data_IF_926031444879
#
_entry.id   IF_926031444879
#
_cell.length_a   1.000
_cell.length_b   1.000
_cell.length_c   1.000
_cell.angle_alpha   90.00
_cell.angle_beta   90.00
_cell.angle_gamma   90.00
#
_symmetry.space_group_name_H-M   'P 1'
#
loop_
_entity.id
_entity.type
_entity.pdbx_description
1 polymer ?
#
# COMPACT_ATOMS: atom_id res chain seq x y z
N UNK A 1 9.83 -43.96 -22.31
CA UNK A 1 8.26 -44.08 -22.12
C UNK A 1 8.26 -42.90 -20.58
N UNK A 2 9.23 -43.56 -19.38
CA UNK A 2 9.23 -42.75 -18.42
C UNK A 2 10.06 -41.37 -18.62
N UNK A 3 10.72 -41.01 -19.21
CA UNK A 3 11.71 -39.89 -19.72
C UNK A 3 10.67 -38.95 -20.08
N UNK A 4 9.75 -39.22 -20.89
CA UNK A 4 8.76 -38.22 -21.92
C UNK A 4 7.39 -38.07 -20.85
N UNK A 5 7.55 -38.84 -20.02
CA UNK A 5 6.50 -38.36 -18.85
C UNK A 5 6.76 -37.25 -17.77
N UNK A 6 8.52 -37.46 -17.43
CA UNK A 6 8.86 -36.60 -16.62
C UNK A 6 9.06 -35.03 -17.17
N UNK A 7 9.05 -35.04 -18.93
CA UNK A 7 9.18 -34.62 -19.66
C UNK A 7 8.22 -33.11 -19.85
N UNK A 8 6.97 -33.88 -20.00
CA UNK A 8 5.78 -33.53 -19.73
C UNK A 8 5.48 -32.47 -18.24
N UNK A 9 5.93 -33.23 -17.24
CA UNK A 9 5.30 -32.52 -15.37
C UNK A 9 6.31 -31.77 -15.27
N UNK A 10 7.58 -31.96 -16.18
CA UNK A 10 8.52 -30.44 -15.97
C UNK A 10 7.87 -29.84 -16.96
N UNK A 11 7.56 -29.67 -18.13
CA UNK A 11 6.25 -28.40 -19.25
C UNK A 11 5.46 -28.38 -18.19
N UNK A 12 4.74 -28.71 -17.53
CA UNK A 12 3.77 -28.70 -16.39
C UNK A 12 3.86 -27.54 -15.53
N UNK A 13 4.80 -27.89 -15.27
CA UNK A 13 5.73 -26.56 -13.89
C UNK A 13 5.85 -25.13 -14.99
N UNK A 14 5.04 -24.63 -15.71
CA UNK A 14 4.65 -23.58 -16.36
C UNK A 14 4.87 -22.57 -14.90
N UNK A 15 5.70 -21.02 -15.64
CA UNK A 15 5.80 -20.26 -15.15
C UNK A 15 4.75 -19.56 -14.57
N UNK A 16 4.05 -19.82 -13.59
CA UNK A 16 2.81 -19.38 -12.82
C UNK A 16 3.00 -17.63 -12.93
N UNK A 17 2.49 -17.26 -13.71
CA UNK A 17 2.57 -15.79 -13.63
C UNK A 17 1.91 -15.19 -12.57
N UNK A 18 2.87 -14.52 -11.88
CA UNK A 18 2.55 -14.30 -10.07
C UNK A 18 1.34 -12.93 -10.28
N UNK A 19 0.22 -13.29 -9.55
CA UNK A 19 -0.89 -12.22 -9.85
C UNK A 19 -0.73 -10.82 -8.83
N UNK A 20 -0.84 -9.86 -9.07
CA UNK A 20 -0.69 -8.74 -8.90
C UNK A 20 -1.90 -8.97 -7.48
N UNK A 21 -0.79 -8.22 -6.29
CA UNK A 21 -1.69 -7.77 -5.12
C UNK A 21 -3.01 -6.44 -5.22
N UNK A 22 -1.76 -5.46 -5.83
CA UNK A 22 -2.18 -4.17 -5.72
C UNK A 22 -1.76 -3.75 -7.55
N UNK A 23 -2.69 -3.45 -8.33
CA UNK A 23 -2.73 -2.64 -9.64
C UNK A 23 -2.81 -1.43 -9.98
N UNK A 24 -2.16 -0.42 -10.12
CA UNK A 24 -2.60 1.03 -10.53
C UNK A 24 -2.48 1.05 -12.15
N UNK A 25 -3.50 2.04 -12.70
CA UNK A 25 -3.94 2.69 -13.80
C UNK A 25 -3.79 4.40 -13.77
N UNK A 26 -2.91 5.03 -14.38
CA UNK A 26 -3.06 6.01 -14.85
C UNK A 26 -3.64 6.51 -16.10
N UNK A 27 -4.09 7.49 -15.66
CA UNK A 27 -5.34 7.41 -17.58
C UNK A 27 -4.39 8.39 -18.06
N UNK A 28 -4.71 9.13 -19.43
CA UNK A 28 -4.38 10.18 -20.23
C UNK A 28 -4.72 11.87 -19.41
N UNK A 29 -5.88 11.55 -18.26
CA UNK A 29 -6.08 12.30 -17.49
C UNK A 29 -5.21 13.09 -16.59
N UNK A 30 -4.37 12.08 -15.69
CA UNK A 30 -3.56 12.09 -14.94
C UNK A 30 -2.07 12.44 -15.70
N UNK A 31 -1.91 12.00 -17.34
CA UNK A 31 -0.85 12.44 -17.61
C UNK A 31 -0.67 13.40 -18.34
N UNK A 32 -1.78 14.06 -18.57
CA UNK A 32 -1.63 15.59 -19.36
C UNK A 32 -1.69 16.40 -17.64
N UNK A 33 -2.26 16.28 -16.67
CA UNK A 33 -1.48 16.91 -15.00
C UNK A 33 -0.41 16.43 -15.10
N UNK A 34 0.66 15.61 -15.37
CA UNK A 34 1.84 15.41 -14.88
C UNK A 34 2.42 16.26 -15.99
N UNK A 35 2.59 16.02 -17.35
CA UNK A 35 3.06 16.82 -18.55
C UNK A 35 2.85 17.90 -18.04
N UNK A 36 1.74 18.70 -17.64
CA UNK A 36 1.26 19.93 -17.20
C UNK A 36 2.54 20.48 -16.32
N UNK A 37 2.66 19.71 -15.04
CA UNK A 37 3.33 20.42 -13.83
C UNK A 37 5.07 20.04 -14.83
N UNK A 38 5.19 19.16 -15.27
CA UNK A 38 6.33 18.53 -15.74
C UNK A 38 7.09 19.71 -16.61
N UNK A 39 6.18 20.22 -17.45
CA UNK A 39 6.91 21.58 -18.80
C UNK A 39 6.83 23.11 -17.16
N UNK A 40 5.94 23.20 -16.42
CA UNK A 40 6.40 24.31 -15.40
C UNK A 40 7.60 24.02 -15.15
N UNK A 41 8.88 22.52 -14.60
CA UNK A 41 9.69 22.03 -14.28
C UNK A 41 10.44 22.58 -15.31
N UNK A 42 10.56 22.11 -16.17
CA UNK A 42 11.48 22.48 -17.48
C UNK A 42 11.36 23.59 -17.84
N UNK A 43 10.67 24.61 -17.67
CA UNK A 43 10.52 25.96 -17.84
C UNK A 43 11.85 26.78 -16.97
N UNK A 44 11.43 26.36 -16.16
CA UNK A 44 12.37 26.93 -14.63
C UNK A 44 13.92 26.04 -14.82
N UNK A 45 14.29 25.24 -15.40
CA UNK A 45 15.34 24.37 -15.58
C UNK A 45 15.91 25.12 -17.00
N UNK A 46 15.26 25.55 -17.86
CA UNK A 46 15.89 26.35 -19.72
C UNK A 46 15.86 27.48 -18.73
N UNK A 47 15.01 28.21 -18.10
CA UNK A 47 16.00 29.50 -17.49
C UNK A 47 17.07 29.70 -17.43
N UNK A 48 17.67 28.95 -16.85
CA UNK A 48 19.03 28.62 -15.74
C UNK A 48 20.24 29.16 -17.38
N UNK A 49 19.75 28.17 -18.46
CA UNK A 49 20.71 28.47 -19.78
C UNK A 49 21.36 29.65 -19.99
N UNK A 50 22.98 29.85 -19.62
CA UNK A 50 23.37 30.93 -20.40
C UNK A 50 23.73 30.81 -21.51
N UNK A 51 23.75 31.97 -22.63
CA UNK A 51 23.50 31.82 -24.30
C UNK A 51 24.98 32.09 -24.02
N UNK A 52 26.25 31.81 -24.70
CA UNK A 52 26.67 32.51 -25.03
C UNK A 52 27.14 33.71 -26.22
N UNK A 53 27.88 34.61 -25.96
CA UNK A 53 27.72 35.32 -26.64
C UNK A 53 28.46 35.28 -28.06
N UNK A 54 27.62 35.57 -29.19
CA UNK A 54 27.70 35.48 -30.72
C UNK A 54 28.98 36.42 -31.14
N UNK A 55 30.43 35.88 -31.50
CA UNK A 55 31.14 36.91 -32.03
C UNK A 55 31.66 36.16 -33.59
N UNK A 56 31.51 36.75 -34.10
CA UNK A 56 32.21 36.90 -35.80
C UNK A 56 33.02 37.78 -36.44
N UNK A 57 34.06 37.87 -37.66
CA UNK A 57 34.51 38.86 -38.31
C UNK A 57 34.42 38.80 -39.62
N UNK A 58 33.09 38.69 -40.24
CA UNK A 58 33.56 38.96 -41.56
C UNK A 58 33.74 40.11 -42.30
N UNK A 59 35.00 40.30 -43.57
CA UNK A 59 35.77 41.25 -44.05
C UNK A 59 35.08 42.06 -44.50
N UNK A 60 35.56 43.21 -44.66
CA UNK A 60 35.19 44.45 -45.20
C UNK A 60 33.70 45.14 -45.99
N UNK A 61 32.45 45.15 -44.89
CA UNK A 61 31.40 45.23 -45.88
C UNK A 61 31.01 46.94 -46.22
N UNK A 62 31.15 46.82 -47.37
CA UNK A 62 30.22 47.95 -48.39
C UNK A 62 29.10 47.46 -48.49
N UNK A 63 28.07 48.07 -48.06
CA UNK A 63 26.76 47.59 -48.14
C UNK A 63 25.85 48.87 -48.10
N UNK A 64 25.14 49.26 -48.81
CA UNK A 64 23.79 50.42 -48.60
C UNK A 64 22.53 49.80 -48.36
N UNK A 65 22.17 50.20 -47.28
CA UNK A 65 21.27 49.22 -46.17
C UNK A 65 20.08 49.01 -47.50
N UNK A 66 19.66 48.01 -47.26
CA UNK A 66 18.84 46.93 -48.39
C UNK A 66 18.58 45.67 -47.45
N UNK A 67 17.34 45.26 -47.71
CA UNK A 67 16.79 44.38 -47.32
C UNK A 67 17.22 43.06 -47.56
N UNK A 68 18.23 43.08 -48.20
CA UNK A 68 19.18 41.68 -48.55
C UNK A 68 20.38 41.87 -47.30
N UNK A 69 20.29 43.06 -46.16
CA UNK A 69 21.30 42.67 -45.39
C UNK A 69 20.62 42.05 -44.46
N UNK A 70 19.55 42.70 -44.16
CA UNK A 70 18.80 41.90 -42.96
C UNK A 70 18.65 40.22 -43.52
N UNK A 71 18.17 39.91 -44.50
CA UNK A 71 17.87 38.04 -44.74
C UNK A 71 19.43 37.43 -44.63
N UNK A 72 20.92 38.40 -45.08
CA UNK A 72 21.90 37.77 -44.75
C UNK A 72 22.55 37.68 -43.01
N UNK A 73 22.34 38.45 -42.87
CA UNK A 73 22.59 38.33 -41.45
C UNK A 73 21.71 37.45 -40.43
N UNK A 74 20.18 37.82 -41.23
CA UNK A 74 19.46 36.67 -40.18
C UNK A 74 19.59 35.05 -40.59
N UNK A 75 19.49 34.93 -41.71
CA UNK A 75 20.17 33.70 -41.70
C UNK A 75 21.37 33.50 -41.09
N UNK A 76 22.32 33.99 -41.25
CA UNK A 76 23.89 33.08 -40.25
C UNK A 76 23.26 33.39 -38.95
N UNK A 77 22.34 34.73 -38.37
CA UNK A 77 22.56 34.92 -36.68
C UNK A 77 21.31 33.72 -36.26
N UNK A 78 19.99 33.12 -37.65
CA UNK A 78 19.07 32.32 -37.06
C UNK A 78 19.87 30.78 -36.82
N UNK A 79 20.21 30.91 -38.10
CA UNK A 79 21.31 29.48 -37.98
C UNK A 79 22.15 29.23 -36.93
N UNK A 80 22.92 29.83 -36.64
CA UNK A 80 24.00 29.90 -35.46
C UNK A 80 23.09 30.05 -34.05
N UNK A 81 21.80 30.78 -33.76
CA UNK A 81 21.13 30.50 -32.74
C UNK A 81 20.81 29.51 -32.52
N UNK A 82 19.95 28.40 -33.85
CA UNK A 82 19.08 27.46 -33.59
C UNK A 82 20.38 26.14 -33.18
N UNK A 83 21.44 26.15 -33.78
CA UNK A 83 22.32 25.12 -33.20
C UNK A 83 22.85 25.40 -31.96
N UNK A 84 23.09 26.80 -31.70
CA UNK A 84 23.64 26.97 -30.01
C UNK A 84 22.54 26.70 -29.24
N UNK A 85 21.50 27.03 -29.58
CA UNK A 85 20.22 26.70 -28.76
C UNK A 85 19.76 24.90 -28.47
N UNK A 86 19.85 24.09 -29.84
CA UNK A 86 19.92 22.76 -29.46
C UNK A 86 21.02 22.06 -28.58
N UNK A 87 22.03 22.56 -28.96
CA UNK A 87 23.35 22.09 -27.87
C UNK A 87 23.04 22.36 -26.49
N UNK A 88 22.19 23.18 -26.03
CA UNK A 88 22.02 23.84 -24.82
C UNK A 88 21.08 23.27 -24.55
N UNK A 89 19.62 23.20 -25.02
CA UNK A 89 18.48 22.43 -24.53
C UNK A 89 18.89 20.59 -24.44
N UNK A 90 19.05 20.57 -25.46
CA UNK A 90 18.99 19.01 -25.42
C UNK A 90 19.70 18.46 -24.05
N UNK A 91 20.91 18.69 -23.83
CA UNK A 91 21.45 18.10 -22.55
C UNK A 91 20.78 18.64 -20.89
N UNK A 92 20.06 19.94 -21.08
CA UNK A 92 19.28 20.50 -19.93
C UNK A 92 18.20 19.16 -20.06
N UNK A 93 17.52 19.04 -21.07
CA UNK A 93 16.30 18.45 -21.08
C UNK A 93 16.84 17.10 -20.40
N UNK A 94 17.81 16.33 -21.08
CA UNK A 94 18.12 14.75 -20.69
C UNK A 94 18.78 15.25 -19.06
N UNK A 95 19.30 16.03 -18.86
CA UNK A 95 19.41 15.77 -17.06
C UNK A 95 17.91 15.68 -16.78
N UNK A 96 17.46 16.81 -16.69
CA UNK A 96 15.95 17.30 -16.28
C UNK A 96 15.09 15.92 -16.20
N UNK A 97 15.05 15.09 -17.41
CA UNK A 97 14.28 13.93 -17.77
C UNK A 97 14.76 12.91 -17.22
N UNK A 98 15.81 12.41 -16.98
CA UNK A 98 16.64 10.90 -16.81
C UNK A 98 17.81 11.06 -15.21
N UNK A 99 17.84 12.35 -14.54
CA UNK A 99 18.39 12.64 -13.15
C UNK A 99 17.75 12.83 -12.20
N UNK A 100 17.07 14.30 -12.10
CA UNK A 100 15.82 15.35 -11.78
C UNK A 100 14.69 14.49 -11.28
N UNK A 101 14.15 13.74 -12.54
CA UNK A 101 12.92 13.23 -12.57
C UNK A 101 12.83 11.93 -11.71
N UNK A 102 14.36 11.02 -12.10
CA UNK A 102 14.51 10.27 -11.03
C UNK A 102 13.99 10.22 -9.80
N UNK A 103 15.48 11.13 -9.30
CA UNK A 103 15.22 11.32 -8.09
C UNK A 103 13.71 11.36 -7.83
N UNK A 104 12.73 12.01 -8.07
CA UNK A 104 10.88 12.05 -7.69
C UNK A 104 10.58 10.87 -7.48
N UNK A 105 10.71 9.58 -8.14
CA UNK A 105 10.43 8.34 -8.50
C UNK A 105 10.95 7.49 -7.60
N UNK A 106 12.33 7.94 -6.92
CA UNK A 106 13.26 6.63 -6.18
C UNK A 106 11.97 7.18 -4.49
N UNK A 107 11.25 8.37 -4.51
CA UNK A 107 10.52 8.47 -3.39
C UNK A 107 9.56 7.64 -3.45
N UNK A 108 9.45 6.93 -4.47
CA UNK A 108 8.16 5.71 -4.65
C UNK A 108 8.78 4.43 -3.30
N UNK A 109 7.77 4.36 -2.21
CA UNK A 109 8.07 3.45 -1.11
C UNK A 109 7.68 2.02 -1.97
N UNK A 110 8.96 1.48 -2.72
CA UNK A 110 8.62 -0.31 -2.94
C UNK A 110 8.48 -1.42 -2.19
N UNK A 111 9.44 -1.25 -0.94
CA UNK A 111 9.35 -1.70 0.14
C UNK A 111 9.64 -1.18 1.64
N UNK A 112 9.03 -1.45 2.31
CA UNK A 112 9.12 -0.52 3.77
C UNK A 112 8.45 -1.53 4.72
N UNK A 113 8.85 -1.12 5.76
CA UNK A 113 8.15 -1.57 7.68
C UNK A 113 6.63 -0.10 7.52
N UNK A 114 5.52 -1.07 7.70
CA UNK A 114 3.99 -0.57 7.78
C UNK A 114 4.59 -0.50 9.32
N UNK A 115 4.65 -1.17 10.26
CA UNK A 115 4.80 -1.07 11.61
C UNK A 115 6.08 -1.81 12.15
N UNK A 116 6.42 -2.36 13.46
CA UNK A 116 7.15 -2.90 14.19
C UNK A 116 7.19 -4.17 13.83
N UNK A 117 6.41 -4.62 12.93
CA UNK A 117 5.72 -6.38 13.65
C UNK A 117 5.68 -6.77 11.73
N UNK A 118 5.31 -6.17 10.40
CA UNK A 118 4.74 -6.11 9.32
C UNK A 118 5.25 -5.13 8.52
N UNK A 119 5.96 -5.52 7.32
CA UNK A 119 6.61 -4.97 6.37
C UNK A 119 5.50 -5.26 5.00
N UNK A 120 5.61 -4.62 4.08
CA UNK A 120 4.69 -4.47 2.31
C UNK A 120 5.84 -4.28 1.25
N UNK A 121 5.20 -4.97 0.25
CA UNK A 121 6.31 -5.02 -0.91
C UNK A 121 5.55 -4.74 -2.12
N UNK A 122 5.79 -3.47 -2.25
CA UNK A 122 5.31 -3.23 -3.29
C UNK A 122 6.35 -3.24 -4.80
N UNK A 123 6.75 -4.30 -4.88
CA UNK A 123 8.24 -4.24 -6.06
C UNK A 123 6.97 -4.39 -7.57
N UNK A 124 7.39 -3.78 -8.68
CA UNK A 124 6.74 -4.21 -9.91
C UNK A 124 7.33 -5.87 -10.55
N UNK A 125 5.79 -6.56 -10.32
CA UNK A 125 6.07 -7.94 -11.43
C UNK A 125 6.64 -8.03 -12.42
N UNK A 126 6.27 -6.86 -13.56
CA UNK A 126 6.70 -6.70 -14.60
C UNK A 126 7.09 -5.03 -15.34
N UNK A 127 7.23 -4.98 -16.29
CA UNK A 127 7.58 -3.43 -16.68
C UNK A 127 6.29 -2.36 -17.17
N UNK A 128 5.94 -1.42 -16.58
CA UNK A 128 5.06 -0.77 -16.89
C UNK A 128 4.53 -0.55 -17.97
N UNK A 129 2.79 -1.21 -18.70
CA UNK A 129 2.66 -1.21 -19.49
C UNK A 129 2.07 0.31 -20.37
N UNK A 130 2.17 0.35 -21.84
CA UNK A 130 1.82 1.77 -21.81
C UNK A 130 0.61 1.81 -23.20
N UNK A 131 -0.25 1.96 -22.59
CA UNK A 131 -1.33 2.08 -24.16
C UNK A 131 -1.78 3.48 -24.82
N UNK A 132 -2.63 3.75 -25.50
CA UNK A 132 -3.50 4.70 -25.84
C UNK A 132 -3.72 5.61 -25.15
N UNK A 133 -4.50 5.19 -24.22
CA UNK A 133 -5.01 6.06 -22.90
C UNK A 133 -4.89 5.87 -21.59
N UNK A 134 -3.64 4.71 -21.55
CA UNK A 134 -3.43 4.70 -20.34
C UNK A 134 -2.04 3.85 -19.60
N UNK A 135 -1.80 3.95 -18.82
CA UNK A 135 -0.46 3.69 -18.02
C UNK A 135 -0.74 2.45 -17.04
N UNK A 136 -0.15 1.06 -17.28
CA UNK A 136 -0.79 0.39 -16.00
C UNK A 136 0.44 -0.20 -15.77
N UNK A 137 0.64 -0.34 -14.30
CA UNK A 137 1.35 -0.93 -13.63
C UNK A 137 0.83 -2.22 -12.81
N UNK A 138 1.65 -3.11 -12.21
CA UNK A 138 1.22 -4.30 -11.43
C UNK A 138 2.43 -4.62 -9.99
N UNK A 139 1.92 -4.06 -8.81
CA UNK A 139 2.45 -4.66 -7.67
C UNK A 139 2.42 -5.81 -7.27
N UNK A 140 3.54 -6.26 -6.73
CA UNK A 140 3.32 -7.82 -5.93
C UNK A 140 1.56 -7.36 -4.47
N UNK A 141 2.24 -6.17 -3.83
CA UNK A 141 1.14 -5.43 -2.97
C UNK A 141 1.29 -6.68 -2.12
N UNK A 142 2.16 -7.08 -1.38
CA UNK A 142 2.13 -8.10 -0.25
C UNK A 142 2.86 -8.11 0.67
N UNK A 143 2.10 -7.99 2.31
CA UNK A 143 2.71 -7.74 3.01
C UNK A 143 3.44 -9.08 4.04
N UNK A 144 4.52 -8.66 4.58
CA UNK A 144 5.56 -10.04 5.12
C UNK A 144 5.39 -9.81 7.10
N UNK A 145 5.96 -10.52 7.37
CA UNK A 145 6.46 -10.24 9.00
C UNK A 145 8.00 -9.67 8.62
N UNK A 146 7.87 -9.29 9.45
CA UNK A 146 9.46 -8.72 10.02
C UNK A 146 10.56 -9.26 10.30
N UNK A 147 9.79 -10.51 11.24
CA UNK A 147 10.60 -11.29 11.89
C UNK A 147 11.18 -12.51 11.29
N UNK A 148 10.35 -12.82 9.84
CA UNK A 148 10.53 -14.15 8.91
C UNK A 148 10.35 -13.47 7.31
N UNK A 149 11.73 -12.81 7.30
CA UNK A 149 11.96 -12.05 5.97
C UNK A 149 11.68 -12.72 4.64
N UNK A 150 11.80 -13.73 4.56
CA UNK A 150 12.03 -14.90 3.60
C UNK A 150 10.56 -15.33 3.11
N UNK A 151 9.38 -15.38 4.67
CA UNK A 151 8.19 -15.83 3.96
C UNK A 151 7.38 -15.18 2.83
N UNK A 152 6.89 -15.76 2.28
CA UNK A 152 5.28 -15.44 1.72
C UNK A 152 4.64 -15.88 1.31
N UNK A 153 3.19 -15.06 1.25
CA UNK A 153 1.73 -15.81 1.30
C UNK A 153 1.76 -16.65 -0.44
N UNK A 154 1.46 -17.54 -0.96
CA UNK A 154 1.09 -17.43 -2.46
C UNK A 154 -0.05 -17.25 -2.92
N UNK A 155 -0.20 -15.99 -3.65
CA UNK A 155 -1.34 -15.35 -4.21
C UNK A 155 -2.49 -16.19 -5.10
N UNK A 156 -3.73 -16.57 -4.77
CA UNK A 156 -4.45 -17.55 -5.09
C UNK A 156 -5.79 -16.48 -5.86
N UNK A 157 -5.52 -15.08 -5.38
CA UNK A 157 -6.95 -13.99 -5.30
C UNK A 157 -7.25 -14.08 -7.02
N UNK A 158 -8.66 -13.36 -7.47
CA UNK A 158 -8.65 -13.00 -8.52
C UNK A 158 -8.20 -11.66 -9.02
N UNK A 159 -7.45 -11.89 -10.49
CA UNK A 159 -6.89 -10.76 -11.11
C UNK A 159 -7.74 -9.48 -10.76
N UNK A 160 -6.91 -8.64 -10.35
CA UNK A 160 -7.73 -7.10 -10.71
C UNK A 160 -7.59 -6.60 -11.86
N UNK A 161 -9.45 -6.46 -12.77
CA UNK A 161 -9.30 -5.80 -14.01
C UNK A 161 -9.44 -4.29 -13.73
N UNK A 162 -8.78 -3.31 -14.03
CA UNK A 162 -9.62 -2.42 -14.37
C UNK A 162 -9.36 -1.75 -15.86
N UNK A 163 -10.91 -1.14 -15.37
CA UNK A 163 -12.08 -0.95 -17.04
C UNK A 163 -11.90 0.73 -17.33
N UNK A 164 -11.90 0.92 -15.94
CA UNK A 164 -12.71 2.36 -16.11
C UNK A 164 -11.44 3.66 -16.30
N UNK A 165 -12.04 4.61 -17.06
CA UNK A 165 -10.94 5.27 -17.35
C UNK A 165 -11.48 7.37 -16.88
N UNK A 166 -12.31 7.44 -16.18
CA UNK A 166 -12.91 8.47 -16.11
C UNK A 166 -12.56 9.49 -15.14
N UNK A 167 -11.75 9.04 -14.38
CA UNK A 167 -10.71 9.52 -13.26
C UNK A 167 -9.51 9.48 -13.46
N UNK A 168 -8.43 10.19 -12.97
CA UNK A 168 -6.95 10.36 -13.45
C UNK A 168 -6.14 9.09 -12.87
N UNK A 169 -6.82 8.32 -11.98
CA UNK A 169 -5.90 7.33 -11.59
C UNK A 169 -6.73 6.35 -10.82
N UNK A 170 -6.67 4.92 -10.88
CA UNK A 170 -7.37 4.05 -10.37
C UNK A 170 -6.60 2.80 -9.68
N UNK A 171 -6.47 2.79 -8.30
CA UNK A 171 -5.72 1.34 -7.58
C UNK A 171 -7.03 0.22 -7.30
N UNK A 172 -6.23 -0.95 -7.53
CA UNK A 172 -7.20 -1.93 -7.36
C UNK A 172 -6.73 -2.99 -6.56
N UNK A 173 -7.18 -3.66 -5.61
CA UNK A 173 -6.37 -4.27 -4.49
C UNK A 173 -7.61 -5.56 -4.30
N UNK A 174 -6.51 -6.32 -4.14
CA UNK A 174 -7.28 -7.82 -4.45
C UNK A 174 -7.46 -8.52 -3.32
N UNK A 175 -8.33 -9.46 -2.32
CA UNK A 175 -8.58 -9.94 -1.74
C UNK A 175 -6.50 -10.12 -0.87
N UNK A 176 -5.91 -10.94 -1.75
CA UNK A 176 -4.54 -11.35 -1.72
C UNK A 176 -3.89 -10.04 -0.63
N UNK A 177 -4.29 -8.77 -1.04
CA UNK A 177 -3.54 -7.59 -0.78
C UNK A 177 -3.75 -7.70 0.67
N UNK A 178 -4.95 -8.32 1.40
CA UNK A 178 -5.42 -7.55 2.45
C UNK A 178 -5.60 -9.37 3.27
N UNK A 179 -5.42 -10.28 2.88
CA UNK A 179 -5.37 -11.45 3.56
C UNK A 179 -3.72 -11.89 3.67
N UNK A 180 -2.76 -11.59 3.02
CA UNK A 180 -1.02 -11.32 3.28
C UNK A 180 -1.12 -10.56 4.68
N UNK A 181 -1.64 -9.41 5.31
CA UNK A 181 -1.85 -8.27 5.66
C UNK A 181 -1.54 -9.30 7.21
N UNK A 182 -3.27 -10.00 7.28
CA UNK A 182 -4.24 -10.45 8.19
C UNK A 182 -3.17 -11.63 8.65
N UNK A 183 -2.42 -12.51 7.52
CA UNK A 183 -1.94 -13.52 7.98
C UNK A 183 -0.24 -13.18 8.16
N UNK A 184 0.25 -12.15 8.21
CA UNK A 184 1.47 -11.85 8.61
C UNK A 184 1.20 -11.07 9.98
N UNK A 185 0.15 -10.29 10.41
CA UNK A 185 0.08 -10.13 11.88
C UNK A 185 -0.62 -11.23 12.78
N UNK A 186 -0.75 -12.41 11.78
CA UNK A 186 -1.60 -13.52 13.11
C UNK A 186 -0.05 -14.31 13.20
N UNK A 187 0.88 -14.34 12.18
CA UNK A 187 2.00 -15.22 11.92
C UNK A 187 3.10 -14.17 13.69
N UNK A 188 3.01 -12.48 13.67
CA UNK A 188 3.73 -12.25 14.62
C UNK A 188 3.20 -12.11 15.73
N UNK A 189 1.98 -12.81 15.93
CA UNK A 189 0.94 -13.44 17.12
C UNK A 189 0.63 -11.80 17.89
N UNK A 190 0.52 -11.16 16.44
CA UNK A 190 -0.35 -9.69 17.17
C UNK A 190 -1.99 -9.75 17.68
N UNK A 191 -1.97 -10.84 17.20
CA UNK A 191 -4.03 -11.28 17.36
C UNK A 191 -4.29 -11.06 18.75
N UNK A 192 -3.53 -10.85 19.62
CA UNK A 192 -4.23 -11.32 20.88
C UNK A 192 -4.81 -10.04 22.20
N UNK A 193 -5.77 -10.15 22.63
CA UNK A 193 -5.72 -9.41 23.53
C UNK A 193 -6.07 -10.49 25.01
N UNK A 194 -5.65 -9.84 26.17
CA UNK A 194 -5.77 -10.63 27.42
C UNK A 194 -6.38 -9.49 28.74
N UNK A 195 -7.32 -9.50 29.44
CA UNK A 195 -7.95 -8.62 29.98
C UNK A 195 -8.14 -9.50 31.61
N UNK A 196 -7.54 -8.84 32.48
CA UNK A 196 -7.33 -9.50 33.64
C UNK A 196 -7.85 -9.07 35.28
N UNK A 197 -8.37 -9.26 35.82
CA UNK A 197 -9.38 -8.38 36.66
C UNK A 197 -9.98 -7.22 36.94
N UNK A 198 -9.27 -6.46 37.11
CA UNK A 198 -10.38 -4.84 37.14
C UNK A 198 -10.21 -4.45 35.16
N UNK A 199 -9.55 -5.09 34.70
CA UNK A 199 -9.65 -4.81 33.03
C UNK A 199 -10.70 -5.36 32.37
N UNK A 200 -11.98 -6.60 33.15
CA UNK A 200 -12.49 -7.15 32.40
C UNK A 200 -13.86 -6.10 32.96
N UNK A 201 -14.58 -5.71 32.10
CA UNK A 201 -15.71 -4.73 32.15
C UNK A 201 -16.20 -5.51 33.63
N UNK A 202 -16.79 -4.65 34.13
CA UNK A 202 -17.56 -5.09 35.79
C UNK A 202 -18.82 -5.86 35.46
N UNK A 203 -19.63 -5.13 34.48
CA UNK A 203 -20.70 -5.66 34.42
C UNK A 203 -20.74 -8.06 34.22
N UNK A 204 -19.32 -7.89 32.89
CA UNK A 204 -18.85 -8.61 32.46
C UNK A 204 -18.66 -10.07 33.33
N UNK A 205 -17.51 -9.36 34.30
CA UNK A 205 -17.16 -9.87 35.49
C UNK A 205 -17.81 -10.39 36.25
N UNK A 206 -19.30 -9.74 36.88
CA UNK A 206 -20.09 -10.28 37.69
C UNK A 206 -20.94 -11.40 37.15
N UNK A 207 -21.12 -11.32 35.23
CA UNK A 207 -21.98 -12.24 34.99
C UNK A 207 -21.13 -13.84 34.69
N UNK A 208 -19.46 -13.21 34.31
CA UNK A 208 -18.65 -14.81 34.41
C UNK A 208 -18.82 -15.31 35.26
N UNK A 209 -18.34 -14.86 37.29
CA UNK A 209 -18.47 -14.95 38.39
C UNK A 209 -19.66 -15.81 38.64
N UNK A 210 -21.13 -15.24 38.38
CA UNK A 210 -21.95 -16.31 38.40
C UNK A 210 -22.78 -16.76 37.45
N UNK A 211 -21.97 -17.42 36.01
CA UNK A 211 -22.12 -18.26 35.32
C UNK A 211 -21.19 -19.57 35.86
N UNK A 212 -19.85 -19.34 36.09
CA UNK A 212 -19.10 -20.42 36.65
C UNK A 212 -18.93 -20.99 37.95
N UNK A 213 -19.98 -19.73 38.72
CA UNK A 213 -19.60 -20.22 40.67
C UNK A 213 -19.93 -21.58 41.48
N UNK A 214 -20.77 -22.16 40.48
CA UNK A 214 -20.58 -23.97 40.79
C UNK A 214 -18.97 -24.10 40.66
N UNK A 215 -18.19 -23.72 39.57
CA UNK A 215 -16.86 -24.34 39.04
C UNK A 215 -15.94 -23.82 39.53
N UNK A 216 -16.56 -22.91 39.96
CA UNK A 216 -15.30 -21.86 41.19
C UNK A 216 -15.25 -22.26 42.64
N UNK A 217 -16.45 -22.66 43.31
CA UNK A 217 -16.49 -23.35 44.25
C UNK A 217 -15.91 -24.54 44.77
N UNK A 218 -16.52 -25.60 44.02
CA UNK A 218 -15.50 -26.99 43.45
C UNK A 218 -14.08 -27.02 43.75
N UNK A 219 -13.63 -25.52 43.21
CA UNK A 219 -12.34 -25.61 43.06
C UNK A 219 -11.44 -25.20 44.64
N UNK A 220 -11.53 -24.10 45.66
CA UNK A 220 -12.05 -24.06 46.41
C UNK A 220 -12.54 -22.59 47.22
N UNK A 221 -13.16 -22.48 48.27
CA UNK A 221 -13.47 -20.92 48.74
C UNK A 221 -12.26 -20.64 48.77
N UNK A 222 -11.25 -20.17 49.26
CA UNK A 222 -10.22 -19.89 49.28
C UNK A 222 -9.96 -18.71 47.76
N UNK A 223 -10.39 -19.25 46.79
CA UNK A 223 -9.95 -18.81 45.08
C UNK A 223 -11.37 -17.86 44.91
N UNK A 224 -12.13 -17.69 45.72
CA UNK A 224 -13.61 -17.01 45.37
C UNK A 224 -13.75 -16.04 44.56
N UNK A 225 -12.72 -15.30 45.61
CA UNK A 225 -12.09 -13.91 45.17
C UNK A 225 -11.17 -13.51 43.89
N UNK A 226 -10.66 -14.28 43.85
CA UNK A 226 -9.62 -13.95 42.50
C UNK A 226 -9.70 -13.78 41.34
N UNK A 227 -8.96 -12.36 40.93
CA UNK A 227 -9.30 -12.26 39.64
C UNK A 227 -9.74 -13.02 38.36
N UNK A 228 -10.90 -12.90 37.60
CA UNK A 228 -10.58 -13.65 36.43
C UNK A 228 -9.60 -12.87 35.01
N UNK A 229 -9.44 -13.88 34.38
CA UNK A 229 -9.06 -13.56 33.12
C UNK A 229 -9.79 -13.49 32.14
N UNK A 230 -9.96 -12.59 30.90
CA UNK A 230 -10.36 -13.35 29.72
C UNK A 230 -9.54 -12.55 28.86
N UNK A 231 -9.12 -13.57 27.83
CA UNK A 231 -8.44 -13.79 26.71
C UNK A 231 -9.02 -14.18 25.45
N UNK A 232 -8.91 -13.16 24.36
CA UNK A 232 -9.23 -13.22 23.22
C UNK A 232 -7.79 -13.70 22.09
N UNK A 233 -7.95 -14.95 21.79
CA UNK A 233 -6.86 -15.35 20.70
C UNK A 233 -7.40 -15.15 19.46
N UNK A 234 -6.69 -15.00 17.86
CA UNK A 234 -7.21 -15.32 17.03
C UNK A 234 -6.13 -16.91 16.56
N UNK A 235 -7.27 -17.52 16.10
CA UNK A 235 -6.88 -19.41 16.14
C UNK A 235 -6.80 -19.86 14.56
N UNK A 236 -7.25 -18.83 13.99
CA UNK A 236 -6.27 -19.04 12.29
C UNK A 236 -6.67 -17.94 11.36
N UNK A 237 -5.70 -17.32 10.81
CA UNK A 237 -5.52 -16.05 9.65
C UNK A 237 -6.97 -15.70 9.30
N UNK A 238 -7.45 -14.33 9.75
CA UNK A 238 -8.23 -13.74 9.18
C UNK A 238 -8.75 -13.82 7.87
N UNK A 239 -9.75 -14.16 7.69
CA UNK A 239 -9.57 -13.96 5.80
C UNK A 239 -10.62 -13.08 5.32
N UNK A 240 -10.32 -12.42 4.13
CA UNK A 240 -10.94 -10.60 3.52
C UNK A 240 -11.57 -11.88 2.27
N UNK A 241 -13.03 -10.97 1.80
CA UNK A 241 -13.74 -11.37 0.90
C UNK A 241 -14.24 -9.84 0.46
N UNK A 242 -14.44 -10.09 -0.29
CA UNK A 242 -14.64 -8.82 -1.30
C UNK A 242 -15.39 -9.10 -2.61
N UNK A 243 -17.25 -8.20 -2.27
CA UNK A 243 -18.15 -8.52 -3.02
C UNK A 243 -18.59 -7.22 -3.66
N UNK A 244 -19.66 -7.62 -4.58
CA UNK A 244 -20.33 -6.03 -4.76
C UNK A 244 -21.02 -5.43 -4.19
N UNK A 245 -21.30 -6.00 -2.86
CA UNK A 245 -22.31 -5.65 -2.42
C UNK A 245 -21.59 -5.22 -0.50
N UNK A 246 -19.99 -5.09 -0.97
CA UNK A 246 -18.97 -4.79 0.55
C UNK A 246 -18.06 -5.94 0.73
N UNK A 247 -17.28 -5.46 1.32
CA UNK A 247 -16.05 -5.76 2.10
C UNK A 247 -16.38 -6.84 3.54
N UNK A 248 -16.09 -7.75 4.07
CA UNK A 248 -16.44 -8.64 5.21
C UNK A 248 -15.11 -9.35 5.31
N UNK A 249 -14.36 -9.31 6.68
CA UNK A 249 -13.49 -10.19 7.38
C UNK A 249 -14.09 -11.11 8.02
N UNK A 250 -13.93 -12.16 7.94
CA UNK A 250 -14.23 -13.27 8.81
C UNK A 250 -12.76 -13.66 9.73
N UNK A 251 -13.12 -13.35 10.97
CA UNK A 251 -12.01 -13.68 12.11
C UNK A 251 -12.51 -14.82 12.95
N UNK A 252 -12.18 -16.21 13.27
CA UNK A 252 -12.27 -17.37 13.97
C UNK A 252 -10.81 -17.10 15.22
N UNK A 253 -11.58 -17.33 16.46
CA UNK A 253 -10.76 -16.86 17.88
C UNK A 253 -11.05 -17.89 18.93
N UNK A 254 -10.44 -18.47 19.82
CA UNK A 254 -10.39 -18.68 21.31
C UNK A 254 -10.86 -17.84 22.35
N UNK A 255 -12.34 -17.74 23.17
CA UNK A 255 -12.31 -17.06 24.10
C UNK A 255 -11.92 -18.40 25.35
N UNK A 256 -10.94 -17.44 25.87
CA UNK A 256 -10.56 -18.32 27.09
C UNK A 256 -10.97 -17.39 28.54
N UNK A 257 -11.52 -18.34 29.87
CA UNK A 257 -12.02 -17.68 30.99
C UNK A 257 -11.32 -18.72 31.48
N UNK A 258 -10.44 -17.94 32.56
CA UNK A 258 -9.77 -18.04 33.68
C UNK A 258 -9.86 -17.88 35.02
N UNK A 259 -9.66 -18.05 36.13
CA UNK A 259 -9.25 -17.54 37.52
C UNK A 259 -7.61 -17.35 37.38
N UNK A 260 -7.27 -16.75 37.88
CA UNK A 260 -5.87 -16.23 38.29
C UNK A 260 -5.62 -15.85 39.86
N UNK A 261 -5.54 -16.86 41.05
CA UNK A 261 -5.76 -17.22 42.00
C UNK A 261 -4.12 -16.60 42.66
N UNK A 262 -3.45 -15.54 43.14
CA UNK A 262 -2.64 -14.98 43.69
C UNK A 262 -1.62 -16.36 43.87
N UNK A 263 -0.48 -16.42 43.56
CA UNK A 263 0.56 -17.04 43.68
C UNK A 263 0.08 -18.75 43.31
N UNK A 264 -0.91 -18.41 42.62
CA UNK A 264 -0.76 -19.93 41.94
C UNK A 264 -1.17 -20.16 40.60
N UNK A 265 -0.99 -21.03 39.94
CA UNK A 265 -1.54 -20.99 38.07
C UNK A 265 -2.70 -20.69 38.07
N UNK A 266 -2.87 -19.99 36.78
CA UNK A 266 -4.42 -19.99 36.28
C UNK A 266 -5.03 -21.36 36.03
N UNK A 267 -6.11 -21.24 36.68
CA UNK A 267 -7.24 -22.25 36.45
C UNK A 267 -8.34 -21.71 35.23
N UNK A 268 -7.95 -22.69 33.96
CA UNK A 268 -9.08 -22.78 33.13
C UNK A 268 -10.45 -22.92 33.37
N UNK A 269 -11.45 -21.97 33.36
CA UNK A 269 -12.94 -22.30 34.03
C UNK A 269 -13.22 -22.57 32.59
N UNK A 270 -13.28 -21.89 31.54
CA UNK A 270 -13.79 -22.27 30.08
C UNK A 270 -12.80 -22.29 28.72
N UNK A 271 -13.10 -23.10 27.63
CA UNK A 271 -12.49 -22.21 26.46
C UNK A 271 -13.57 -22.69 25.13
N UNK A 272 -13.98 -21.09 24.45
CA UNK A 272 -15.05 -21.17 23.70
C UNK A 272 -14.48 -21.02 22.00
N UNK A 273 -15.40 -21.12 20.74
CA UNK A 273 -15.07 -20.28 19.94
C UNK A 273 -15.83 -19.73 19.50
N UNK A 274 -15.22 -18.92 19.03
CA UNK A 274 -16.01 -17.33 18.47
C UNK A 274 -15.44 -16.78 17.46
N UNK A 275 -16.54 -16.78 16.56
CA UNK A 275 -16.70 -16.47 15.21
C UNK A 275 -17.76 -15.08 14.77
N UNK A 276 -16.56 -14.22 14.63
CA UNK A 276 -16.90 -13.11 14.08
C UNK A 276 -16.43 -12.33 12.58
N UNK A 277 -17.56 -11.76 12.02
CA UNK A 277 -17.44 -11.36 10.76
C UNK A 277 -17.74 -9.54 11.37
N UNK A 278 -17.15 -9.26 10.33
CA UNK A 278 -16.52 -7.54 10.45
C UNK A 278 -17.34 -7.08 9.01
N UNK A 279 -17.73 -5.53 9.01
CA UNK A 279 -17.33 -5.21 7.56
C UNK A 279 -16.51 -4.45 8.15
N UNK A 280 -16.13 -4.22 6.18
CA UNK A 280 -14.79 -2.80 6.02
C UNK A 280 -15.19 -1.99 5.17
N UNK A 281 -14.90 -1.04 5.34
CA UNK A 281 -14.79 -0.03 4.28
C UNK A 281 -13.34 0.73 4.69
N UNK A 282 -13.13 0.83 2.92
CA UNK A 282 -12.05 0.95 2.58
C UNK A 282 -11.76 3.16 2.04
N UNK A 283 -11.32 3.63 2.44
CA UNK A 283 -10.60 5.17 1.69
C UNK A 283 -9.72 5.37 1.67
N UNK A 284 -9.18 6.31 0.80
CA UNK A 284 -7.56 6.65 0.43
C UNK A 284 -7.64 8.19 0.82
N UNK A 285 -6.63 8.46 1.99
CA UNK A 285 -6.84 9.85 2.47
C UNK A 285 -5.10 10.34 2.64
N UNK A 286 -4.92 11.37 1.67
CA UNK A 286 -4.03 11.49 1.27
C UNK A 286 -2.83 10.38 0.00
N UNK A 287 -2.31 9.52 0.71
CA UNK A 287 -1.32 8.45 0.15
C UNK A 287 -1.76 7.22 0.63
N UNK A 288 -2.34 7.14 1.53
CA UNK A 288 -2.71 6.05 2.58
C UNK A 288 -3.94 5.46 2.67
N UNK A 289 -4.12 4.04 1.95
CA UNK A 289 -5.37 3.37 2.63
C UNK A 289 -5.79 3.19 3.96
N UNK A 290 -7.14 3.78 4.09
CA UNK A 290 -7.43 3.49 5.23
C UNK A 290 -8.32 2.15 5.34
N UNK A 291 -9.12 1.78 6.39
CA UNK A 291 -9.79 0.83 6.94
C UNK A 291 -10.79 1.34 8.15
N UNK A 292 -12.13 1.18 8.13
CA UNK A 292 -12.77 1.25 9.32
C UNK A 292 -13.57 -0.06 9.43
N UNK A 293 -13.47 -0.46 10.25
CA UNK A 293 -13.95 -1.87 10.91
C UNK A 293 -15.56 -1.74 11.34
N UNK A 294 -16.54 -2.31 11.00
CA UNK A 294 -17.17 -2.43 12.05
C UNK A 294 -17.80 -3.96 12.25
N UNK A 295 -18.28 -4.18 13.44
CA UNK A 295 -19.27 -5.71 13.86
C UNK A 295 -20.28 -6.05 13.74
N UNK A 296 -20.28 -6.87 12.39
CA UNK A 296 -21.59 -6.85 11.78
C UNK A 296 -22.36 -8.34 12.20
N UNK A 297 -21.87 -9.71 12.73
CA UNK A 297 -21.49 -10.82 13.26
C UNK A 297 -21.31 -11.07 14.37
N UNK A 298 -21.74 -12.16 15.10
CA UNK A 298 -20.70 -12.55 16.34
C UNK A 298 -21.74 -13.44 16.87
N UNK A 299 -20.80 -14.95 17.04
CA UNK A 299 -21.38 -16.01 17.83
C UNK A 299 -20.39 -16.91 18.58
N UNK A 300 -20.22 -17.07 19.84
CA UNK A 300 -19.58 -17.95 20.81
C UNK A 300 -20.27 -19.54 20.63
N UNK A 301 -19.26 -20.44 20.65
CA UNK A 301 -20.06 -22.02 20.79
C UNK A 301 -18.91 -22.73 21.27
N UNK A 302 -19.27 -23.69 22.18
CA UNK A 302 -18.18 -25.06 22.10
C UNK A 302 -18.22 -25.78 21.39
N UNK A 303 -16.58 -26.16 20.90
CA UNK A 303 -16.55 -27.25 19.90
C UNK A 303 -16.71 -28.88 20.78
N UNK A 304 -16.95 -29.13 21.91
CA UNK A 304 -16.97 -30.12 22.68
C UNK A 304 -18.08 -30.57 22.94
N UNK A 305 -19.48 -29.40 22.93
CA UNK A 305 -20.76 -29.98 23.54
C UNK A 305 -21.39 -28.44 22.69
N UNK A 306 -22.46 -29.23 22.24
CA UNK A 306 -23.95 -28.60 22.33
C UNK A 306 -24.63 -27.92 23.34
N UNK A 307 -24.42 -28.92 24.71
CA UNK A 307 -25.14 -28.36 25.61
C UNK A 307 -24.71 -27.42 26.10
N UNK A 308 -23.03 -27.36 26.47
CA UNK A 308 -22.22 -25.83 27.19
C UNK A 308 -22.39 -24.80 25.99
N UNK A 309 -22.42 -24.81 25.03
CA UNK A 309 -23.35 -24.35 23.54
C UNK A 309 -24.69 -23.44 24.27
N UNK A 310 -25.54 -23.89 24.89
CA UNK A 310 -27.01 -23.19 25.19
C UNK A 310 -26.27 -22.55 26.66
N UNK A 311 -25.50 -23.63 27.61
CA UNK A 311 -24.94 -22.18 28.59
C UNK A 311 -24.89 -21.04 28.31
N UNK A 312 -23.89 -20.69 27.19
CA UNK A 312 -23.32 -19.78 26.69
C UNK A 312 -23.84 -18.44 26.07
N UNK A 313 -25.69 -18.98 25.85
CA UNK A 313 -26.17 -17.80 25.51
C UNK A 313 -26.31 -16.52 26.10
N UNK A 314 -26.35 -16.54 27.57
CA UNK A 314 -26.14 -15.33 28.92
C UNK A 314 -25.45 -14.84 27.80
N UNK A 315 -23.83 -15.39 28.23
CA UNK A 315 -23.12 -14.36 27.54
C UNK A 315 -22.51 -13.54 26.32
N UNK A 316 -23.34 -14.25 25.18
CA UNK A 316 -23.16 -13.32 23.86
C UNK A 316 -23.49 -11.95 23.88
N UNK A 317 -24.50 -11.74 24.14
CA UNK A 317 -24.99 -10.12 24.48
C UNK A 317 -23.79 -9.34 25.18
N UNK A 318 -23.03 -9.61 26.22
CA UNK A 318 -22.04 -8.72 26.71
C UNK A 318 -20.80 -8.91 25.96
N UNK A 319 -20.45 -9.73 25.64
CA UNK A 319 -19.28 -10.20 25.08
C UNK A 319 -18.71 -9.60 23.96
N UNK A 320 -20.42 -9.18 23.10
CA UNK A 320 -20.37 -8.38 21.99
C UNK A 320 -20.32 -7.12 22.49
N UNK A 321 -20.74 -6.51 23.27
CA UNK A 321 -20.93 -5.29 23.46
C UNK A 321 -19.86 -4.66 24.05
N UNK A 322 -18.42 -5.77 24.45
CA UNK A 322 -17.26 -5.71 25.17
C UNK A 322 -16.55 -5.85 23.65
N UNK A 323 -16.66 -6.19 22.86
CA UNK A 323 -16.05 -6.33 21.56
C UNK A 323 -16.20 -5.12 20.50
N UNK A 324 -17.84 -4.70 20.62
CA UNK A 324 -18.08 -3.11 19.61
C UNK A 324 -17.05 -2.06 20.70
N UNK A 325 -16.89 -2.03 22.20
CA UNK A 325 -16.93 -0.68 22.83
C UNK A 325 -15.55 -0.83 23.04
N UNK A 326 -14.65 -2.08 23.48
CA UNK A 326 -13.89 -2.19 23.71
C UNK A 326 -12.46 -2.61 22.12
N UNK A 327 -12.67 -3.45 21.49
CA UNK A 327 -11.80 -4.44 20.66
C UNK A 327 -12.19 -3.23 19.65
N UNK A 328 -13.36 -2.87 18.82
CA UNK A 328 -13.60 -2.43 17.71
C UNK A 328 -12.90 -0.78 17.34
N UNK A 329 -12.86 -0.39 18.80
CA UNK A 329 -12.21 1.27 18.72
C UNK A 329 -10.71 1.07 18.52
N UNK A 330 -9.82 0.22 19.11
CA UNK A 330 -8.83 -0.11 19.43
C UNK A 330 -8.21 -1.00 17.93
N UNK A 331 -8.80 -1.49 16.99
CA UNK A 331 -8.56 -1.94 16.01
C UNK A 331 -8.88 -0.86 14.96
N UNK A 332 -9.89 0.05 14.81
CA UNK A 332 -10.42 1.44 13.98
C UNK A 332 -8.71 2.35 14.17
N UNK A 333 -8.32 2.22 15.49
CA UNK A 333 -7.20 3.08 15.77
C UNK A 333 -6.03 3.07 14.66
N UNK A 334 -5.87 1.55 15.08
CA UNK A 334 -4.61 0.90 13.99
C UNK A 334 -4.77 0.94 12.79
N UNK A 335 -6.14 0.39 11.96
CA UNK A 335 -6.52 0.39 10.45
C UNK A 335 -6.62 2.23 10.14
N UNK A 336 -7.05 2.93 10.90
CA UNK A 336 -6.79 4.13 10.61
C UNK A 336 -5.75 5.17 10.28
N UNK A 337 -4.58 4.59 10.39
CA UNK A 337 -2.90 5.08 10.36
C UNK A 337 -2.83 4.86 8.78
N UNK A 338 -3.42 3.46 7.92
CA UNK A 338 -3.26 3.05 7.09
C UNK A 338 -2.06 2.29 6.56
N UNK A 339 -1.89 2.10 5.46
CA UNK A 339 -0.82 2.05 4.47
C UNK A 339 -0.72 2.54 3.30
N UNK A 340 0.85 2.83 3.13
CA UNK A 340 0.96 3.80 2.01
C UNK A 340 0.76 3.17 0.67
N UNK A 341 -0.01 4.11 -0.44
CA UNK A 341 0.27 3.55 -1.39
C UNK A 341 1.28 3.58 -2.44
N UNK A 342 2.21 2.90 -3.26
CA UNK A 342 3.29 3.31 -4.48
C UNK A 342 3.02 4.67 -5.20
N UNK A 343 2.71 6.14 -4.68
CA UNK A 343 2.81 7.55 -4.70
C UNK A 343 4.12 8.63 -4.48
N UNK A 344 4.99 8.85 -5.66
CA UNK A 344 5.58 9.80 -5.43
C UNK A 344 5.49 10.80 -4.26
N UNK A 345 6.27 11.51 -3.87
CA UNK A 345 6.42 12.32 -2.54
C UNK A 345 5.78 13.73 -3.18
N UNK A 346 4.59 15.04 -2.78
CA UNK A 346 4.14 15.57 -3.00
C UNK A 346 3.15 15.36 -3.84
N UNK A 347 2.75 14.12 -4.15
CA UNK A 347 1.55 13.74 -5.15
C UNK A 347 0.16 13.06 -3.88
N UNK A 348 -1.03 13.63 -3.99
CA UNK A 348 -1.58 12.93 -3.23
C UNK A 348 -3.26 12.77 -3.95
N UNK A 349 -3.47 11.41 -3.22
CA UNK A 349 -4.75 11.29 -3.85
C UNK A 349 -6.47 12.50 -3.49
N UNK A 350 -7.28 12.77 -4.14
CA UNK A 350 -8.23 13.76 -4.06
C UNK A 350 -9.52 12.87 -4.95
N UNK A 351 -10.65 13.07 -3.95
CA UNK A 351 -12.15 12.94 -4.88
C UNK A 351 -12.17 11.42 -4.98
N UNK A 352 -11.73 10.78 -4.45
CA UNK A 352 -11.77 8.96 -3.95
C UNK A 352 -13.25 9.01 -4.10
N UNK A 353 -13.66 7.12 -5.17
CA UNK A 353 -14.72 6.70 -5.49
C UNK A 353 -14.38 4.99 -5.46
N UNK A 354 -14.77 4.59 -4.35
CA UNK A 354 -14.41 2.95 -3.78
C UNK A 354 -15.72 2.65 -4.83
N UNK A 355 -15.04 1.30 -5.23
CA UNK A 355 -16.17 0.24 -5.95
C UNK A 355 -15.92 -1.03 -5.40
N UNK A 356 -16.80 -1.82 -5.06
CA UNK A 356 -16.04 -3.29 -4.77
C UNK A 356 -16.65 -4.35 -6.56
N UNK A 357 -15.67 -5.03 -6.15
CA UNK A 357 -16.13 -5.77 -7.19
C UNK A 357 -16.05 -7.26 -6.55
N UNK A 358 -16.44 -8.61 -7.29
CA UNK A 358 -15.75 -10.13 -7.18
C UNK A 358 -14.44 -10.48 -7.05
N UNK A 359 -13.96 -10.28 -5.86
CA UNK A 359 -12.48 -10.78 -5.60
C UNK A 359 -11.43 -9.51 -5.10
N UNK A 360 -11.96 -8.35 -5.75
CA UNK A 360 -10.93 -7.55 -5.72
C UNK A 360 -11.72 -6.08 -5.27
N UNK A 361 -11.02 -4.80 -4.96
CA UNK A 361 -11.90 -3.45 -5.02
C UNK A 361 -11.24 -2.93 -5.78
N UNK A 362 -11.81 -1.76 -6.62
CA UNK A 362 -11.16 -0.67 -7.13
C UNK A 362 -11.58 0.81 -6.45
N UNK A 363 -10.35 1.73 -6.38
CA UNK A 363 -10.82 2.75 -6.24
C UNK A 363 -9.97 4.23 -6.80
N UNK A 364 -11.02 4.64 -7.66
CA UNK A 364 -11.08 6.10 -8.90
C UNK A 364 -10.89 7.27 -8.26
N UNK A 365 -9.45 7.84 -8.16
CA UNK A 365 -9.03 8.69 -7.60
C UNK A 365 -8.69 10.02 -8.33
N UNK A 366 -8.89 11.31 -8.51
CA UNK A 366 -7.97 12.54 -9.00
C UNK A 366 -6.85 12.50 -8.55
N UNK A 367 -5.89 13.05 -8.72
CA UNK A 367 -4.66 13.44 -8.52
C UNK A 367 -4.46 15.00 -8.17
N UNK A 368 -3.65 15.68 -7.03
CA UNK A 368 -3.18 16.91 -6.51
C UNK A 368 -1.94 16.94 -6.27
N UNK A 369 -0.83 17.84 -6.63
CA UNK A 369 0.20 17.81 -6.45
C UNK A 369 -0.06 19.21 -5.08
N UNK A 370 0.65 18.65 -4.02
CA UNK A 370 0.32 19.23 -2.88
C UNK A 370 1.68 20.28 -2.77
N UNK A 371 2.44 19.60 -3.42
CA UNK A 371 3.94 20.49 -3.34
C UNK A 371 4.44 20.16 -4.88
N UNK A 372 5.26 21.14 -5.44
CA UNK A 372 5.78 21.32 -6.67
C UNK A 372 7.01 19.91 -7.31
N UNK A 373 7.20 19.89 -8.19
CA UNK A 373 8.08 18.97 -8.35
C UNK A 373 9.67 19.59 -8.09
N UNK A 374 9.95 21.24 -8.81
CA UNK A 374 11.45 21.73 -8.11
C UNK A 374 11.08 21.23 -6.57
N UNK A 375 10.51 22.16 -5.76
CA UNK A 375 10.59 21.48 -4.06
C UNK A 375 11.12 20.11 -3.86
N UNK A 376 10.46 19.10 -4.43
CA UNK A 376 10.26 17.18 -4.21
C UNK A 376 11.94 17.02 -4.44
N UNK A 377 12.17 17.61 -6.09
CA UNK A 377 12.95 17.42 -6.43
C UNK A 377 14.75 17.69 -5.66
N UNK A 378 14.72 19.03 -5.31
CA UNK A 378 15.25 19.48 -4.40
C UNK A 378 15.70 19.21 -3.40
N UNK A 379 15.04 18.90 -2.36
CA UNK A 379 14.94 18.34 -1.72
C UNK A 379 15.81 16.46 -1.32
N UNK A 380 15.37 15.89 -2.57
CA UNK A 380 16.16 14.97 -2.88
C UNK A 380 16.83 14.79 -3.48
N UNK A 381 17.48 16.07 -3.84
CA UNK A 381 18.82 15.97 -4.85
C UNK A 381 20.23 14.85 -4.20
N UNK A 382 20.24 13.76 -4.81
CA UNK A 382 22.02 13.57 -4.22
C UNK A 382 22.85 14.83 -4.00
N UNK A 383 23.34 14.69 -2.57
CA UNK A 383 24.75 15.34 -2.28
C UNK A 383 25.49 15.52 -3.63
N UNK A 384 25.34 17.16 -4.64
CA UNK A 384 26.59 16.31 -5.34
C UNK A 384 28.19 16.62 -4.70
N UNK A 385 28.51 15.05 -4.98
CA UNK A 385 29.72 14.51 -5.58
C UNK A 385 30.10 15.01 -6.77
N UNK A 386 31.00 16.10 -7.11
CA UNK A 386 31.22 16.65 -7.78
C UNK A 386 32.67 17.50 -7.37
N UNK A 387 33.53 17.12 -6.66
CA UNK A 387 34.89 17.78 -6.77
C UNK A 387 35.13 18.22 -8.78
N UNK A 388 36.41 19.30 -8.79
CA UNK A 388 36.29 19.49 -10.00
C UNK A 388 36.92 18.36 -11.01
N UNK A 389 36.51 18.31 -12.19
CA UNK A 389 36.91 17.93 -13.43
C UNK A 389 36.43 16.31 -13.29
N UNK A 390 35.28 16.11 -14.03
CA UNK A 390 34.73 15.13 -15.11
C UNK A 390 34.49 15.57 -15.93
N UNK A 391 34.90 14.83 -17.26
CA UNK A 391 34.03 15.85 -18.84
C UNK A 391 33.16 15.25 -19.26
N UNK A 392 31.62 15.78 -19.46
CA UNK A 392 30.46 15.29 -20.06
C UNK A 392 31.00 15.01 -21.05
N UNK A 393 30.87 14.05 -21.83
CA UNK A 393 30.86 13.29 -23.20
C UNK A 393 29.82 12.48 -23.47
N UNK A 394 28.28 12.50 -23.88
CA UNK A 394 27.65 11.28 -24.51
C UNK A 394 28.08 10.49 -24.96
N UNK A 395 27.74 8.86 -24.81
CA UNK A 395 28.00 7.89 -25.66
C UNK A 395 27.79 7.78 -27.01
N UNK A 396 28.76 7.57 -27.57
CA UNK A 396 27.80 7.83 -29.17
C UNK A 396 26.92 6.32 -29.53
N UNK A 397 25.86 6.95 -30.24
CA UNK A 397 25.00 6.38 -30.93
C UNK A 397 24.71 5.31 -31.67
N UNK A 398 24.40 4.31 -30.99
CA UNK A 398 24.52 2.64 -32.15
C UNK A 398 23.24 2.79 -33.54
N UNK A 399 22.98 3.24 -34.32
CA UNK A 399 22.63 2.95 -35.74
C UNK A 399 22.28 1.57 -35.60
N UNK A 400 20.95 1.95 -35.50
CA UNK A 400 20.51 0.23 -35.82
C UNK A 400 20.30 -0.70 -37.08
N UNK A 401 20.77 -1.06 -37.67
CA UNK A 401 21.02 -1.96 -39.05
C UNK A 401 19.69 -2.59 -39.40
#
# INVERSE_FOLDING_TARGET
MALLGALFLVLLAGAHAELPGCKIRITSKALELVKQEGLRFLEQELETITIPDLRGREGHFYYNISEKVYEFLSTFITSGMRFLLNQQICPVLYHAGMVLLNSLLDTVPVRGAVDELVGIDYSLLKDPVASTSNLDMEFRGAFYPLAEGNWSLPNRAVEPQLQEEERMVYVAFSEFFFDSAMESYFRAGALKLSLVGDKVPHDLDMLLRATYFGSIVLLSPAVIDSPLKLELRVIAPPRCTIKPAGTTISVTASVTIALVPPGQPEVQLSSMTMDARLSAKMALRGKALRTQLDLRRFRIYSNQSALESLALIPLQAPLKTMLQIGVMPMLNERTWRGVQIPLPEGINFVREVVTNNAGFLTIGADLHFAKGLREVIEKNRPADTRGPQASSAPPPSTAAV
#
